data_IF_223048708384
#
_entry.id   IF_223048708384
#
_cell.length_a   1.000
_cell.length_b   1.000
_cell.length_c   1.000
_cell.angle_alpha   90.00
_cell.angle_beta   90.00
_cell.angle_gamma   90.00
#
_symmetry.space_group_name_H-M   'P 1'
#
loop_
_entity.id
_entity.type
_entity.pdbx_description
1 polymer ?
#
# COMPACT_ATOMS: atom_id res chain seq x y z
N UNK A 1 4.70 -35.62 -38.13
CA UNK A 1 3.79 -36.00 -37.19
C UNK A 1 4.13 -36.84 -36.56
N UNK A 2 4.35 -37.24 -35.31
CA UNK A 2 4.79 -38.17 -34.52
C UNK A 2 3.45 -38.75 -33.81
N UNK A 3 2.99 -39.78 -33.98
CA UNK A 3 1.91 -41.04 -33.64
C UNK A 3 2.44 -41.89 -32.46
N UNK A 4 2.34 -41.25 -31.00
CA UNK A 4 2.44 -41.77 -29.96
C UNK A 4 1.62 -42.91 -29.27
N UNK A 5 2.04 -44.54 -29.91
CA UNK A 5 1.36 -45.67 -29.53
C UNK A 5 2.66 -46.36 -28.22
N UNK A 6 2.21 -45.69 -26.97
CA UNK A 6 2.88 -46.20 -25.51
C UNK A 6 1.50 -46.41 -24.50
N UNK A 7 1.46 -47.71 -24.15
CA UNK A 7 1.05 -47.75 -23.03
C UNK A 7 2.09 -47.74 -21.83
N UNK A 8 2.10 -46.69 -21.63
CA UNK A 8 2.73 -45.91 -20.45
C UNK A 8 2.13 -45.64 -19.29
N UNK A 9 2.21 -45.76 -18.35
CA UNK A 9 1.54 -44.86 -16.94
C UNK A 9 2.01 -43.41 -16.85
N UNK A 10 1.12 -42.37 -17.45
CA UNK A 10 1.57 -40.90 -16.86
C UNK A 10 2.03 -40.84 -15.62
N UNK A 11 3.34 -41.24 -15.24
CA UNK A 11 4.03 -40.52 -14.26
C UNK A 11 3.75 -38.99 -13.70
N UNK A 12 2.71 -38.67 -12.78
CA UNK A 12 2.46 -37.68 -12.41
C UNK A 12 4.30 -37.56 -12.14
N UNK A 13 4.46 -36.16 -12.41
CA UNK A 13 6.28 -35.79 -11.25
C UNK A 13 5.69 -34.46 -10.42
N UNK A 14 4.89 -34.26 -10.37
CA UNK A 14 3.65 -33.31 -9.20
C UNK A 14 3.15 -34.30 -8.53
N UNK A 15 3.53 -34.21 -7.45
CA UNK A 15 3.15 -34.91 -6.27
C UNK A 15 2.96 -34.34 -4.83
N UNK A 16 3.86 -34.67 -3.59
CA UNK A 16 3.41 -33.45 -2.44
C UNK A 16 3.16 -32.39 -2.60
N UNK A 17 2.24 -31.43 -2.34
CA UNK A 17 2.08 -29.72 -2.46
C UNK A 17 1.82 -29.54 -3.65
N UNK A 18 2.21 -30.02 -4.66
CA UNK A 18 2.09 -29.86 -6.17
C UNK A 18 3.45 -29.61 -6.59
N UNK A 19 4.44 -30.15 -5.98
CA UNK A 19 6.24 -29.96 -6.16
C UNK A 19 6.35 -31.03 -7.14
N UNK A 20 7.07 -30.87 -7.97
CA UNK A 20 8.07 -31.88 -8.68
C UNK A 20 8.84 -32.89 -7.68
N UNK A 21 9.17 -34.07 -7.92
CA UNK A 21 9.49 -34.67 -7.30
C UNK A 21 10.69 -35.54 -8.58
N UNK A 22 11.87 -34.74 -8.13
CA UNK A 22 12.85 -35.77 -8.54
C UNK A 22 13.67 -37.06 -8.98
N UNK A 23 13.22 -37.80 -9.54
CA UNK A 23 13.27 -39.06 -9.91
C UNK A 23 14.72 -39.65 -9.38
N UNK A 24 15.87 -39.05 -9.99
CA UNK A 24 16.99 -39.47 -9.63
C UNK A 24 17.32 -39.36 -8.22
N UNK A 25 17.14 -38.14 -7.44
CA UNK A 25 17.39 -37.76 -5.84
C UNK A 25 16.24 -38.07 -4.97
N UNK A 26 14.97 -38.49 -5.70
CA UNK A 26 13.98 -38.80 -4.79
C UNK A 26 13.45 -37.66 -3.60
N UNK A 27 13.82 -36.10 -4.29
CA UNK A 27 14.09 -34.89 -3.15
C UNK A 27 12.57 -33.67 -4.53
N UNK A 28 12.13 -33.30 -3.02
CA UNK A 28 11.41 -32.25 -4.14
C UNK A 28 11.81 -31.23 -4.22
N UNK A 29 11.57 -30.51 -5.59
CA UNK A 29 12.25 -29.23 -5.80
C UNK A 29 11.31 -28.18 -5.40
N UNK A 30 11.03 -27.17 -4.55
CA UNK A 30 10.30 -26.26 -4.21
C UNK A 30 10.57 -25.10 -4.82
N UNK A 31 12.51 -25.20 -5.43
CA UNK A 31 12.24 -23.77 -5.78
C UNK A 31 13.87 -23.22 -5.18
N UNK A 32 13.58 -22.77 -4.33
CA UNK A 32 14.74 -22.11 -3.27
C UNK A 32 15.45 -23.41 -2.67
N UNK A 33 14.82 -24.14 -2.46
CA UNK A 33 15.29 -25.26 -1.69
C UNK A 33 14.81 -26.94 -2.03
N UNK A 34 15.76 -27.62 -1.93
CA UNK A 34 15.01 -29.10 -2.02
C UNK A 34 14.55 -30.02 -0.83
N UNK A 35 13.56 -30.28 -0.58
CA UNK A 35 12.98 -31.08 0.13
C UNK A 35 13.03 -32.86 0.05
N UNK A 36 13.87 -32.70 1.37
CA UNK A 36 13.45 -34.59 1.77
C UNK A 36 12.45 -34.73 2.43
N UNK A 37 11.56 -35.61 1.43
CA UNK A 37 10.36 -35.50 2.52
C UNK A 37 10.20 -37.43 3.17
N UNK A 38 11.51 -37.87 3.30
CA UNK A 38 12.06 -38.80 4.39
C UNK A 38 12.43 -38.33 5.00
N UNK A 39 13.41 -37.61 5.95
CA UNK A 39 13.61 -36.96 6.85
C UNK A 39 12.81 -35.74 7.17
N UNK A 40 12.53 -35.13 6.17
CA UNK A 40 11.04 -33.88 6.55
C UNK A 40 11.75 -32.90 7.13
N UNK A 41 13.16 -32.29 6.14
CA UNK A 41 13.94 -31.49 6.19
C UNK A 41 14.01 -30.76 4.91
N UNK A 42 14.86 -29.78 4.88
CA UNK A 42 15.46 -28.89 4.14
C UNK A 42 16.88 -29.35 3.89
N UNK A 43 17.19 -29.48 2.17
CA UNK A 43 18.88 -30.34 2.63
C UNK A 43 19.76 -28.86 2.56
N UNK A 44 19.29 -27.62 2.70
CA UNK A 44 20.20 -26.29 2.61
C UNK A 44 19.41 -25.31 4.38
N UNK A 45 20.37 -24.48 4.79
CA UNK A 45 19.98 -23.28 5.58
C UNK A 45 19.19 -22.64 4.85
N UNK A 46 17.81 -22.23 5.47
CA UNK A 46 17.05 -21.30 5.11
C UNK A 46 17.54 -19.81 4.93
N UNK A 47 17.46 -19.15 3.88
CA UNK A 47 17.78 -18.21 3.95
C UNK A 47 17.63 -16.82 5.14
N UNK A 48 16.57 -17.55 5.73
CA UNK A 48 15.54 -16.55 6.92
C UNK A 48 16.20 -17.06 8.30
N UNK A 49 17.03 -18.51 8.35
CA UNK A 49 17.46 -18.69 9.61
C UNK A 49 16.97 -17.44 11.07
N UNK A 50 17.91 -17.02 10.60
CA UNK A 50 17.82 -15.52 11.50
C UNK A 50 17.13 -15.12 11.95
N UNK A 51 15.87 -15.15 11.31
CA UNK A 51 14.12 -14.44 11.74
C UNK A 51 13.96 -15.43 12.40
N UNK A 52 14.34 -16.94 13.09
CA UNK A 52 13.38 -17.91 13.32
C UNK A 52 14.72 -18.50 14.55
N UNK A 53 15.10 -17.49 15.58
CA UNK A 53 15.75 -18.11 16.91
C UNK A 53 14.91 -18.52 17.71
N UNK A 54 15.46 -20.29 17.98
CA UNK A 54 14.85 -21.49 18.30
C UNK A 54 14.35 -22.12 17.43
N UNK A 55 14.06 -22.31 16.23
CA UNK A 55 14.06 -23.21 15.32
C UNK A 55 15.51 -23.83 14.49
N UNK A 56 15.43 -24.85 14.29
CA UNK A 56 16.62 -25.56 13.37
C UNK A 56 16.86 -24.95 12.01
N UNK A 57 17.74 -24.46 11.02
CA UNK A 57 17.55 -23.74 9.58
C UNK A 57 16.71 -24.72 8.59
N UNK A 58 17.21 -25.60 9.01
CA UNK A 58 16.64 -26.85 8.11
C UNK A 58 15.30 -27.82 8.25
N UNK A 59 14.51 -26.75 9.08
CA UNK A 59 13.25 -27.18 9.81
C UNK A 59 12.27 -26.72 8.73
N UNK A 60 11.33 -27.73 8.30
CA UNK A 60 10.11 -27.90 7.28
C UNK A 60 8.79 -27.42 8.05
N UNK A 61 7.92 -26.48 7.53
CA UNK A 61 6.51 -25.95 7.82
C UNK A 61 6.70 -25.47 9.82
N UNK A 62 7.71 -25.17 10.32
CA UNK A 62 7.63 -25.00 11.97
C UNK A 62 7.47 -26.06 12.58
N UNK A 63 7.65 -27.52 11.89
CA UNK A 63 7.50 -28.91 12.30
C UNK A 63 5.63 -29.04 12.44
N UNK A 64 4.71 -28.04 11.59
CA UNK A 64 3.51 -28.69 11.47
C UNK A 64 3.16 -28.95 10.29
N UNK A 65 3.52 -29.54 9.32
CA UNK A 65 3.26 -30.00 7.89
C UNK A 65 1.85 -30.24 7.52
N UNK A 66 0.74 -30.63 8.03
CA UNK A 66 -0.51 -30.68 8.50
C UNK A 66 -1.03 -29.75 8.31
N UNK A 67 -0.49 -28.35 9.00
CA UNK A 67 -1.24 -27.17 9.22
C UNK A 67 -0.53 -25.66 8.07
N UNK A 68 0.44 -26.17 7.84
CA UNK A 68 1.24 -25.28 7.09
C UNK A 68 1.85 -25.94 5.89
N UNK A 69 1.87 -25.00 5.06
CA UNK A 69 2.53 -25.85 3.43
C UNK A 69 3.67 -24.61 3.31
N UNK A 70 5.19 -24.89 2.38
CA UNK A 70 5.95 -23.88 2.78
C UNK A 70 5.95 -23.89 0.69
N UNK A 71 5.53 -22.52 0.10
CA UNK A 71 5.05 -22.81 -1.11
C UNK A 71 5.94 -22.62 -1.96
N UNK A 72 7.44 -22.37 -1.48
CA UNK A 72 8.59 -22.50 -2.96
C UNK A 72 9.83 -22.30 -1.86
N UNK A 73 9.89 -22.88 -1.22
CA UNK A 73 11.18 -22.76 -0.10
C UNK A 73 12.01 -21.95 0.50
N UNK A 74 11.49 -20.78 0.24
CA UNK A 74 11.96 -19.46 1.06
C UNK A 74 10.28 -18.83 1.72
N UNK A 75 10.40 -18.15 2.59
CA UNK A 75 9.27 -17.76 3.17
C UNK A 75 9.09 -16.33 2.79
N UNK A 76 7.91 -16.57 1.31
CA UNK A 76 6.95 -15.41 1.25
C UNK A 76 6.17 -14.44 1.74
N UNK A 77 6.54 -13.03 1.19
CA UNK A 77 5.97 -12.05 1.68
C UNK A 77 4.71 -11.52 2.24
N UNK A 78 4.19 -10.85 2.80
CA UNK A 78 3.57 -9.37 2.31
C UNK A 78 3.87 -8.32 3.28
N UNK A 79 3.85 -7.38 2.89
CA UNK A 79 3.28 -6.37 3.83
C UNK A 79 1.51 -6.52 3.78
N UNK A 80 1.08 -6.44 5.07
CA UNK A 80 -0.67 -6.34 5.20
C UNK A 80 -1.12 -4.74 5.77
N UNK A 81 -2.02 -4.26 4.97
CA UNK A 81 -2.69 -3.34 5.44
C UNK A 81 -4.12 -3.97 5.80
N UNK A 82 -4.48 -3.31 7.29
CA UNK A 82 -5.48 -3.47 7.46
C UNK A 82 -6.38 -2.51 7.59
N UNK A 83 -7.49 -2.58 7.96
CA UNK A 83 -8.83 -1.33 8.16
C UNK A 83 -8.17 -0.02 8.40
N UNK A 84 -7.36 -0.11 9.57
CA UNK A 84 -7.28 1.21 9.80
C UNK A 84 -5.71 2.23 8.96
N UNK A 85 -5.35 1.56 8.32
CA UNK A 85 -4.35 1.76 7.34
C UNK A 85 -2.81 1.55 8.18
N UNK A 86 -3.01 0.52 9.50
CA UNK A 86 -1.62 -0.13 9.92
C UNK A 86 -1.28 -1.20 8.73
N UNK A 87 0.12 -0.77 8.41
CA UNK A 87 1.01 -1.58 7.74
C UNK A 87 1.93 -2.43 8.34
N UNK A 88 1.70 -3.72 8.01
CA UNK A 88 2.85 -4.67 8.75
C UNK A 88 3.50 -5.70 7.90
N UNK A 89 4.57 -5.48 8.00
CA UNK A 89 5.48 -6.84 7.30
C UNK A 89 5.07 -8.15 8.06
N UNK A 90 4.58 -8.88 6.93
CA UNK A 90 4.68 -10.34 7.37
C UNK A 90 5.89 -11.80 6.78
N UNK A 91 6.56 -11.01 5.87
CA UNK A 91 7.55 -12.42 5.65
C UNK A 91 8.79 -12.07 4.45
N UNK A 92 8.77 -12.57 3.35
CA UNK A 92 9.92 -12.41 2.19
C UNK A 92 9.63 -12.67 0.60
N UNK A 93 9.23 -12.26 -0.25
CA UNK A 93 8.43 -12.37 -1.45
C UNK A 93 8.70 -10.93 -1.91
N UNK A 94 8.97 -11.30 -3.49
CA UNK A 94 9.85 -10.24 -4.70
C UNK A 94 10.76 -10.19 -4.17
N UNK A 95 11.73 -10.70 -2.59
CA UNK A 95 12.94 -10.80 -2.39
C UNK A 95 13.76 -9.37 -2.56
N UNK A 96 14.60 -9.24 -3.15
CA UNK A 96 15.16 -7.70 -3.06
C UNK A 96 15.11 -6.98 -4.10
N UNK A 97 13.96 -7.87 -5.04
CA UNK A 97 13.32 -6.95 -6.54
C UNK A 97 11.94 -6.38 -6.36
N UNK A 98 10.93 -6.54 -5.45
CA UNK A 98 10.11 -5.75 -5.57
C UNK A 98 9.44 -6.34 -3.30
N UNK A 99 8.31 -5.67 -3.01
CA UNK A 99 7.66 -6.08 -2.10
C UNK A 99 6.19 -6.22 -2.61
N UNK A 100 5.11 -7.31 -1.78
CA UNK A 100 3.76 -6.89 -2.26
C UNK A 100 3.16 -6.59 -0.93
N UNK A 101 1.99 -5.88 -0.99
CA UNK A 101 1.12 -5.42 -0.24
C UNK A 101 -0.34 -5.89 -0.19
N UNK A 102 -0.73 -6.85 0.92
CA UNK A 102 -1.92 -7.29 0.45
C UNK A 102 -3.09 -6.59 1.52
N UNK A 103 -4.22 -6.68 1.23
CA UNK A 103 -5.49 -6.72 2.19
C UNK A 103 -5.61 -7.46 3.31
N UNK A 104 -5.20 -7.03 4.50
CA UNK A 104 -5.35 -8.05 5.97
C UNK A 104 -6.48 -9.27 5.97
N UNK A 105 -7.45 -8.59 5.25
CA UNK A 105 -8.57 -9.94 5.30
C UNK A 105 -8.60 -10.64 4.56
N UNK A 106 -8.49 -10.30 3.47
CA UNK A 106 -7.94 -11.33 2.04
C UNK A 106 -6.84 -12.26 2.74
N UNK A 107 -5.59 -11.49 3.08
CA UNK A 107 -4.23 -12.11 3.81
C UNK A 107 -4.80 -13.31 4.47
N UNK A 108 -5.28 -13.11 5.32
CA UNK A 108 -5.97 -13.71 6.77
C UNK A 108 -7.07 -15.36 6.11
N UNK A 109 -7.52 -14.87 5.27
CA UNK A 109 -8.49 -15.70 3.97
C UNK A 109 -7.41 -16.45 3.39
N UNK A 110 -6.32 -16.55 3.13
CA UNK A 110 -5.41 -17.19 2.25
C UNK A 110 -5.05 -16.82 0.50
N UNK A 111 -6.12 -15.90 0.39
CA UNK A 111 -5.90 -15.18 -0.86
C UNK A 111 -4.77 -14.58 -1.07
N UNK A 112 -4.16 -14.63 -1.99
CA UNK A 112 -2.38 -14.47 -2.48
C UNK A 112 -2.34 -13.55 -3.94
N UNK A 113 -3.33 -13.24 -4.67
CA UNK A 113 -3.24 -13.24 -6.16
C UNK A 113 -3.18 -11.73 -5.59
N UNK A 114 -2.23 -11.62 -6.35
CA UNK A 114 -1.05 -9.73 -6.30
C UNK A 114 -1.11 -9.30 -8.13
N UNK A 115 -0.97 -8.50 -8.26
CA UNK A 115 -0.56 -7.47 -9.47
C UNK A 115 -0.48 -6.01 -9.56
N UNK A 116 0.12 -5.16 -10.68
CA UNK A 116 0.71 -3.92 -10.60
C UNK A 116 -0.63 -2.99 -10.98
N UNK A 117 -1.86 -3.53 -10.78
CA UNK A 117 -3.41 -2.84 -11.00
C UNK A 117 -3.61 -2.46 -9.82
N UNK A 118 -3.38 -2.91 -8.52
CA UNK A 118 -3.98 -2.79 -7.37
C UNK A 118 -5.45 -3.08 -7.08
N UNK A 119 -6.05 -4.03 -7.80
CA UNK A 119 -7.49 -4.90 -8.11
C UNK A 119 -7.66 -6.04 -7.54
N UNK A 120 -6.65 -7.09 -7.19
CA UNK A 120 -6.09 -8.27 -6.82
C UNK A 120 -6.23 -8.00 -5.35
N UNK A 121 -6.11 -9.28 -4.44
CA UNK A 121 -5.97 -9.17 -2.76
C UNK A 121 -4.35 -8.76 -2.50
N UNK A 122 -3.41 -8.38 -3.50
CA UNK A 122 -2.24 -7.50 -3.02
C UNK A 122 -1.90 -6.95 -4.21
N UNK A 123 -1.26 -5.64 -3.90
CA UNK A 123 -0.38 -4.98 -5.17
C UNK A 123 0.87 -5.00 -5.26
N UNK A 124 1.58 -5.27 -6.55
CA UNK A 124 3.13 -5.06 -6.06
C UNK A 124 3.91 -3.72 -6.23
N UNK A 125 4.65 -3.64 -5.20
CA UNK A 125 5.44 -2.59 -5.49
C UNK A 125 7.14 -2.38 -5.68
N UNK A 126 7.54 -1.93 -6.65
CA UNK A 126 8.81 -2.01 -7.18
C UNK A 126 9.92 -1.05 -6.05
N UNK A 127 9.53 -0.21 -5.72
CA UNK A 127 9.94 0.83 -4.81
C UNK A 127 10.08 0.61 -3.23
N UNK A 128 11.10 -0.59 -3.42
CA UNK A 128 10.77 -0.92 -1.83
C UNK A 128 11.19 -0.16 -0.66
N UNK A 129 11.50 1.14 -0.38
CA UNK A 129 10.87 2.16 0.37
C UNK A 129 10.11 2.22 1.19
N UNK A 130 9.15 2.34 0.29
CA UNK A 130 7.98 2.87 0.59
C UNK A 130 7.00 2.17 1.66
N UNK A 131 7.22 0.75 1.82
CA UNK A 131 6.02 0.12 2.42
C UNK A 131 7.03 -0.02 4.20
N UNK A 132 8.41 0.24 3.70
CA UNK A 132 9.25 -0.17 4.94
C UNK A 132 8.70 1.58 5.76
N UNK A 133 9.08 2.48 5.25
CA UNK A 133 8.71 3.95 5.69
C UNK A 133 7.19 4.09 5.95
N UNK A 134 6.14 3.74 5.59
CA UNK A 134 5.07 3.56 5.65
C UNK A 134 4.45 2.84 7.66
N UNK A 135 5.16 1.65 7.13
CA UNK A 135 5.33 1.12 8.80
C UNK A 135 6.20 1.68 9.84
N UNK A 136 7.05 2.20 9.69
CA UNK A 136 7.66 2.64 10.58
C UNK A 136 8.08 4.47 11.18
N UNK A 137 7.69 4.79 10.19
CA UNK A 137 7.74 6.81 10.25
C UNK A 137 6.59 7.06 10.16
N UNK A 138 6.83 8.19 11.63
CA UNK A 138 5.99 8.40 12.23
C UNK A 138 6.12 9.94 12.33
N UNK A 139 5.26 11.04 11.54
CA UNK A 139 5.46 12.14 11.53
C UNK A 139 4.38 12.67 12.75
N UNK A 140 4.31 14.14 12.96
CA UNK A 140 3.22 14.54 14.00
C UNK A 140 2.63 15.56 13.44
N UNK A 141 1.14 15.67 13.30
CA UNK A 141 0.22 16.35 12.90
C UNK A 141 -0.50 17.11 13.64
N UNK A 142 -1.02 18.44 13.45
CA UNK A 142 -1.38 19.42 14.34
C UNK A 142 -2.81 19.13 15.26
N UNK A 143 -3.58 19.38 16.02
CA UNK A 143 -4.37 19.11 16.75
C UNK A 143 -5.57 20.68 16.57
N UNK A 144 -6.46 20.15 16.50
CA UNK A 144 -7.63 21.61 16.78
C UNK A 144 -7.88 21.87 18.04
N UNK A 145 -7.26 22.94 19.03
CA UNK A 145 -8.49 23.70 20.04
C UNK A 145 -9.39 24.07 19.72
N UNK A 146 -10.62 23.51 20.06
CA UNK A 146 -12.22 23.87 19.79
C UNK A 146 -12.49 25.16 20.48
N UNK A 147 -12.11 25.21 21.41
CA UNK A 147 -12.72 26.70 22.52
C UNK A 147 -11.91 28.10 22.24
N UNK A 148 -10.73 27.94 20.85
CA UNK A 148 -10.06 29.14 20.53
C UNK A 148 -10.67 29.21 19.06
N UNK A 149 -12.04 28.70 18.58
CA UNK A 149 -12.43 28.65 16.96
C UNK A 149 -13.16 29.81 17.25
N UNK A 150 -12.78 30.74 16.33
CA UNK A 150 -13.41 32.24 15.87
C UNK A 150 -13.88 31.87 14.54
N UNK A 151 -15.45 32.59 14.34
CA UNK A 151 -15.86 32.44 13.17
C UNK A 151 -15.19 33.40 11.53
N UNK A 152 -14.30 34.08 12.22
CA UNK A 152 -13.44 34.58 11.46
C UNK A 152 -12.34 33.22 11.15
N UNK A 153 -12.22 32.96 9.84
CA UNK A 153 -11.77 31.42 9.57
C UNK A 153 -9.76 31.75 9.38
N UNK A 154 -9.28 33.21 8.86
CA UNK A 154 -8.17 33.60 9.33
C UNK A 154 -7.40 33.64 10.76
N UNK A 155 -8.14 34.25 11.11
CA UNK A 155 -7.99 34.27 12.98
C UNK A 155 -8.06 32.97 13.88
N UNK A 156 -8.72 31.57 12.96
CA UNK A 156 -8.95 30.46 12.90
C UNK A 156 -7.53 29.60 13.20
N UNK A 157 -7.03 30.31 11.60
CA UNK A 157 -5.55 29.67 11.45
C UNK A 157 -4.78 29.88 11.87
N UNK A 158 -4.34 31.14 12.63
CA UNK A 158 -3.87 31.75 13.59
C UNK A 158 -3.64 31.39 15.23
N UNK A 159 -5.02 31.39 15.44
CA UNK A 159 -5.04 30.83 16.88
C UNK A 159 -4.59 29.45 16.95
N UNK A 160 -3.98 28.62 16.33
CA UNK A 160 -3.91 27.50 16.63
C UNK A 160 -2.63 26.54 16.40
N UNK A 161 -1.65 27.32 16.79
CA UNK A 161 -0.25 27.41 17.06
C UNK A 161 -0.51 26.52 18.65
N UNK A 162 -1.38 25.45 19.39
CA UNK A 162 -1.12 24.78 19.65
C UNK A 162 -0.29 23.34 19.96
N UNK A 163 0.84 23.05 19.79
CA UNK A 163 0.98 21.81 18.72
C UNK A 163 0.58 20.30 19.93
N UNK A 164 -0.47 19.88 19.81
CA UNK A 164 -0.93 18.21 20.00
C UNK A 164 -0.53 17.21 19.21
N UNK A 165 -0.28 15.93 19.58
CA UNK A 165 0.32 15.20 18.72
C UNK A 165 -0.74 14.13 18.00
N UNK A 166 -1.29 14.52 16.73
CA UNK A 166 -1.66 13.09 15.95
C UNK A 166 -0.12 12.17 15.48
N UNK A 167 0.18 10.68 15.42
CA UNK A 167 0.80 9.93 14.36
C UNK A 167 0.01 9.75 13.05
N UNK A 168 1.32 10.28 12.17
CA UNK A 168 0.74 9.60 10.57
C UNK A 168 1.74 9.21 10.21
N UNK A 169 1.22 8.05 9.00
CA UNK A 169 2.02 7.30 8.37
C UNK A 169 2.57 8.04 6.87
N UNK A 170 4.11 7.95 6.74
CA UNK A 170 4.34 8.55 5.10
C UNK A 170 5.30 8.21 4.70
N UNK A 171 5.41 8.35 3.58
CA UNK A 171 6.84 8.03 2.78
C UNK A 171 7.08 8.68 1.26
N UNK A 172 8.17 8.85 0.62
CA UNK A 172 8.27 9.19 -0.34
C UNK A 172 9.01 8.66 -1.58
N UNK A 173 8.69 9.25 -2.87
CA UNK A 173 9.07 8.64 -3.66
C UNK A 173 9.64 8.97 -4.87
N UNK A 174 10.34 9.40 -6.28
CA UNK A 174 10.13 10.17 -7.26
C UNK A 174 9.56 9.35 -8.58
N UNK A 175 9.20 8.23 -8.49
CA UNK A 175 8.04 7.61 -8.85
C UNK A 175 6.67 7.48 -8.53
N UNK A 176 6.04 8.65 -9.02
CA UNK A 176 4.32 8.32 -8.84
C UNK A 176 3.57 7.19 -9.04
N UNK A 177 4.23 6.25 -9.68
CA UNK A 177 3.22 5.25 -9.75
C UNK A 177 3.81 4.17 -9.07
N UNK A 178 4.51 4.46 -8.24
CA UNK A 178 4.73 2.96 -7.34
C UNK A 178 3.78 3.93 -6.18
N UNK A 179 4.17 5.29 -5.63
CA UNK A 179 2.87 5.77 -4.57
C UNK A 179 1.59 5.47 -4.98
N UNK A 180 1.47 6.05 -6.49
CA UNK A 180 -0.10 5.69 -6.38
C UNK A 180 -0.77 4.24 -6.55
N UNK A 181 0.11 3.12 -6.89
CA UNK A 181 0.20 1.83 -6.52
C UNK A 181 -0.31 1.46 -5.21
N UNK A 182 -0.23 1.72 -4.00
CA UNK A 182 -0.38 2.25 -2.58
C UNK A 182 -1.90 2.68 -2.48
N UNK A 183 -1.37 3.63 -2.56
CA UNK A 183 -2.58 5.32 -3.13
C UNK A 183 -4.27 4.50 -3.11
N UNK A 184 -4.11 3.82 -4.52
CA UNK A 184 -5.21 3.12 -4.87
C UNK A 184 -5.60 1.85 -4.22
N UNK A 185 -4.27 0.85 -3.60
CA UNK A 185 -4.89 -0.03 -3.32
C UNK A 185 -5.30 0.46 -1.95
N UNK A 186 -4.81 1.36 -0.99
CA UNK A 186 -4.96 1.52 0.48
C UNK A 186 -6.36 1.89 0.46
N UNK A 187 -6.73 2.97 -0.20
CA UNK A 187 -8.18 3.49 -0.24
C UNK A 187 -8.93 2.38 -0.50
N UNK A 188 -9.23 1.36 -1.46
CA UNK A 188 -10.13 0.74 -1.90
C UNK A 188 -10.28 -0.61 -0.83
N UNK A 189 -9.00 -0.54 0.27
CA UNK A 189 -9.11 -1.41 1.63
C UNK A 189 -8.66 -1.25 2.81
N UNK A 190 -8.83 0.11 3.13
CA UNK A 190 -9.10 0.91 4.51
C UNK A 190 -10.01 1.50 4.86
N UNK A 191 -10.26 1.75 5.90
CA UNK A 191 -11.50 2.59 6.31
C UNK A 191 -11.59 4.42 6.83
N UNK A 192 -9.92 4.43 6.18
CA UNK A 192 -9.27 5.56 6.60
C UNK A 192 -8.72 6.53 4.93
N UNK A 193 -8.57 8.42 5.49
CA UNK A 193 -8.16 8.66 4.64
C UNK A 193 -6.93 8.37 4.15
N UNK A 194 -6.38 8.27 2.87
CA UNK A 194 -5.32 8.14 2.44
C UNK A 194 -4.71 9.86 1.74
N UNK A 195 -4.02 10.53 1.37
CA UNK A 195 -3.09 11.63 1.09
C UNK A 195 -2.13 11.01 -0.45
N UNK A 196 -2.02 11.53 -1.45
CA UNK A 196 -1.11 10.99 -2.74
C UNK A 196 -0.58 12.55 -3.09
N UNK A 197 0.21 13.45 -3.41
CA UNK A 197 0.36 14.55 -2.93
C UNK A 197 2.17 15.07 -3.87
N UNK A 198 2.08 15.45 -4.93
CA UNK A 198 2.99 16.10 -5.85
C UNK A 198 3.85 16.87 -5.61
N UNK A 199 5.19 17.14 -4.99
CA UNK A 199 5.65 18.68 -4.73
C UNK A 199 6.96 18.78 -6.15
N UNK A 200 7.62 19.51 -6.01
CA UNK A 200 8.65 20.19 -6.84
C UNK A 200 9.61 20.35 -5.68
N UNK A 201 10.51 19.77 -5.63
CA UNK A 201 11.88 20.62 -4.86
C UNK A 201 13.33 20.33 -5.15
N UNK A 202 13.55 21.29 -5.18
CA UNK A 202 14.64 21.03 -5.48
C UNK A 202 15.36 21.23 -7.37
N UNK A 203 13.92 21.45 -8.15
CA UNK A 203 13.30 21.53 -9.18
C UNK A 203 13.26 20.17 -9.91
N UNK A 204 12.83 18.82 -8.48
CA UNK A 204 12.83 17.56 -8.82
C UNK A 204 11.02 17.12 -8.32
N UNK A 205 10.58 16.38 -9.14
CA UNK A 205 9.33 16.03 -8.73
C UNK A 205 9.62 15.06 -7.41
N UNK A 206 8.48 15.07 -6.35
CA UNK A 206 8.40 14.19 -5.09
C UNK A 206 7.31 13.82 -5.33
N UNK A 207 7.27 12.48 -5.15
CA UNK A 207 5.80 12.32 -4.48
C UNK A 207 5.49 11.70 -3.26
N UNK A 208 4.57 12.21 -2.13
CA UNK A 208 4.76 11.78 -1.37
C UNK A 208 3.28 11.00 -0.88
N UNK A 209 3.42 10.30 0.21
CA UNK A 209 1.93 9.52 0.31
C UNK A 209 1.82 8.84 1.74
N UNK A 210 0.75 9.16 2.22
CA UNK A 210 0.76 8.56 3.74
C UNK A 210 -0.92 8.94 3.88
N UNK A 211 -1.10 8.74 5.54
CA UNK A 211 -2.36 8.67 5.58
C UNK A 211 -2.27 9.44 8.07
N UNK A 212 -3.15 10.00 8.11
CA UNK A 212 -3.50 10.72 9.77
C UNK A 212 -4.15 9.14 10.20
N UNK A 213 -4.47 8.13 9.47
CA UNK A 213 -5.93 6.95 10.41
C UNK A 213 -6.57 7.52 10.96
N UNK A 214 -7.38 8.24 9.70
CA UNK A 214 -8.94 8.87 10.50
C UNK A 214 -9.65 8.54 8.68
N UNK A 215 -10.47 8.16 9.22
CA UNK A 215 -12.00 8.04 8.09
C UNK A 215 -12.58 9.78 7.50
N UNK A 216 -11.99 10.73 8.31
CA UNK A 216 -12.42 11.93 7.72
C UNK A 216 -11.54 13.45 7.84
N UNK A 217 -10.13 13.30 7.87
CA UNK A 217 -9.17 13.93 7.48
C UNK A 217 -7.85 12.57 6.82
N UNK A 218 -7.35 12.86 5.37
CA UNK A 218 -6.20 12.73 4.15
C UNK A 218 -5.10 13.99 5.43
N UNK A 219 -4.23 13.55 5.32
CA UNK A 219 -2.64 13.49 5.71
C UNK A 219 -2.16 14.70 5.03
N UNK A 220 -2.04 15.93 5.68
CA UNK A 220 -1.40 17.34 5.64
C UNK A 220 0.09 17.55 6.02
N UNK A 221 0.54 17.65 4.59
CA UNK A 221 2.15 17.62 4.96
C UNK A 221 2.69 19.13 5.33
N UNK A 222 1.84 20.02 5.24
CA UNK A 222 1.91 21.24 6.08
C UNK A 222 2.48 21.42 7.46
N UNK A 223 2.19 20.48 7.99
CA UNK A 223 2.54 19.93 9.30
C UNK A 223 3.07 18.41 10.19
N UNK A 224 3.88 17.97 8.61
CA UNK A 224 4.60 16.50 8.77
C UNK A 224 6.21 17.17 9.18
N UNK A 225 6.12 17.75 9.81
CA UNK A 225 7.60 17.75 10.27
C UNK A 225 8.78 18.39 9.66
N UNK A 226 8.44 19.88 9.56
CA UNK A 226 9.60 20.66 8.60
C UNK A 226 9.62 20.24 6.95
N UNK A 227 8.69 19.44 6.90
CA UNK A 227 8.91 19.47 5.38
C UNK A 227 9.59 20.12 4.26
N UNK A 228 10.06 20.18 3.59
CA UNK A 228 10.57 20.47 1.79
C UNK A 228 9.09 20.90 1.04
N UNK A 229 8.00 20.35 1.71
CA UNK A 229 6.52 20.13 1.15
C UNK A 229 5.82 22.04 1.69
N UNK A 230 5.49 22.69 0.82
CA UNK A 230 4.66 23.85 1.38
C UNK A 230 3.60 23.58 0.29
N UNK A 231 2.65 24.54 0.28
CA UNK A 231 1.42 25.01 -0.92
C UNK A 231 1.93 25.53 -2.25
N UNK A 232 3.89 26.70 -2.03
CA UNK A 232 4.22 26.93 -3.21
C UNK A 232 4.67 26.12 -4.25
N UNK A 233 5.50 24.64 -3.53
CA UNK A 233 6.10 23.69 -4.08
C UNK A 233 4.84 23.01 -4.46
N UNK A 234 4.28 22.40 -3.84
CA UNK A 234 2.44 21.62 -4.85
C UNK A 234 2.09 21.54 -5.74
N UNK A 235 2.07 20.72 -6.28
CA UNK A 235 1.42 20.88 -8.16
C UNK A 235 1.03 19.67 -8.27
N UNK A 236 0.35 18.72 -7.36
CA UNK A 236 -0.80 18.17 -7.84
C UNK A 236 -1.29 17.49 -6.54
N UNK A 237 -2.51 17.38 -6.19
CA UNK A 237 -2.88 16.50 -4.61
C UNK A 237 -4.15 15.96 -4.75
N UNK A 238 -3.88 14.97 -4.22
CA UNK A 238 -5.03 13.53 -3.93
C UNK A 238 -5.59 13.12 -2.83
N UNK A 239 -6.58 12.80 -2.47
CA UNK A 239 -7.03 12.28 -1.49
C UNK A 239 -8.06 11.49 -1.83
N UNK A 240 -8.15 10.24 -0.45
CA UNK A 240 -9.24 9.19 -0.89
C UNK A 240 -10.40 9.44 0.21
N UNK A 241 -11.67 9.07 0.00
CA UNK A 241 -12.66 9.58 0.62
C UNK A 241 -13.04 7.39 1.02
N UNK A 242 -13.31 6.93 1.88
CA UNK A 242 -13.70 5.89 2.26
C UNK A 242 -15.22 5.05 2.29
N UNK A 243 -15.33 3.98 1.70
CA UNK A 243 -16.92 3.93 1.77
C UNK A 243 -18.05 4.73 2.93
N UNK A 244 -18.94 5.00 2.23
CA UNK A 244 -19.89 5.47 3.40
C UNK A 244 -19.59 6.79 3.70
N UNK A 245 -18.72 7.31 3.63
CA UNK A 245 -18.03 8.60 4.13
C UNK A 245 -18.91 9.66 2.87
N UNK A 246 -19.51 10.97 3.35
CA UNK A 246 -20.58 11.66 2.37
C UNK A 246 -19.98 12.39 1.35
N UNK A 247 -19.97 11.16 0.15
CA UNK A 247 -20.14 11.79 -1.14
C UNK A 247 -21.05 12.57 -1.89
N UNK A 248 -20.97 14.32 -0.87
CA UNK A 248 -21.74 15.14 -1.09
C UNK A 248 -21.01 15.84 -2.36
N UNK A 249 -21.50 15.40 -3.58
CA UNK A 249 -21.05 16.18 -5.00
C UNK A 249 -20.53 17.73 -4.27
N UNK A 250 -19.44 18.06 -5.09
CA UNK A 250 -18.95 19.51 -4.56
C UNK A 250 -19.28 20.74 -5.31
N UNK A 251 -20.04 20.52 -3.85
CA UNK A 251 -21.84 21.74 -4.14
C UNK A 251 -21.26 22.54 -2.61
N UNK A 252 -20.26 23.07 -2.18
CA UNK A 252 -20.67 24.49 -1.27
C UNK A 252 -21.40 24.26 -0.36
N UNK A 253 -21.27 23.59 0.51
CA UNK A 253 -23.13 23.24 1.22
C UNK A 253 -22.67 22.57 2.89
N UNK A 254 -22.27 23.57 3.97
CA UNK A 254 -21.71 23.61 4.89
C UNK A 254 -20.36 22.24 5.46
N UNK A 255 -19.66 23.32 5.54
CA UNK A 255 -18.74 22.58 6.57
C UNK A 255 -17.95 21.51 6.72
N UNK A 256 -17.38 21.34 5.64
CA UNK A 256 -16.04 20.43 5.34
C UNK A 256 -14.72 21.40 5.31
N UNK A 257 -13.96 21.50 6.54
CA UNK A 257 -12.74 22.77 6.46
C UNK A 257 -11.47 22.21 6.04
N UNK A 258 -11.24 20.78 5.78
CA UNK A 258 -10.44 20.00 5.52
C UNK A 258 -9.82 20.34 4.04
N UNK A 259 -10.56 20.01 3.09
CA UNK A 259 -10.59 19.97 1.71
C UNK A 259 -10.51 21.76 1.63
N UNK A 260 -11.47 22.32 1.68
CA UNK A 260 -11.49 24.21 1.29
C UNK A 260 -10.01 24.83 1.56
N UNK A 261 -8.87 24.23 2.62
CA UNK A 261 -8.03 24.57 3.22
C UNK A 261 -6.94 24.44 1.63
N UNK A 262 -6.94 23.35 1.58
CA UNK A 262 -5.81 22.43 0.60
C UNK A 262 -6.20 23.44 -0.89
N UNK A 263 -7.68 23.58 -0.78
CA UNK A 263 -8.28 24.63 -2.41
C UNK A 263 -7.40 25.64 -2.26
N UNK A 264 -8.07 26.83 -0.83
CA UNK A 264 -7.73 28.03 -0.83
C UNK A 264 -6.66 28.45 -0.74
N UNK A 265 -5.04 27.80 -0.44
CA UNK A 265 -3.70 27.85 -0.15
C UNK A 265 -2.83 27.18 -1.09
N UNK A 266 -2.96 26.46 -2.54
CA UNK A 266 -2.22 26.22 -3.24
C UNK A 266 -3.02 26.32 -5.09
N UNK A 267 -3.59 27.59 -5.21
CA UNK A 267 -4.22 28.48 -6.38
C UNK A 267 -3.70 28.09 -7.43
N UNK A 268 -2.26 26.90 -7.41
CA UNK A 268 -1.68 26.78 -8.84
C UNK A 268 -1.97 25.41 -8.86
N UNK A 269 -2.22 24.59 -7.90
CA UNK A 269 -2.12 22.96 -7.88
C UNK A 269 -3.75 22.58 -8.49
N UNK A 270 -4.17 21.63 -9.17
CA UNK A 270 -5.54 20.98 -9.10
C UNK A 270 -5.36 19.79 -8.46
N UNK A 271 -6.85 20.12 -7.88
CA UNK A 271 -6.64 19.28 -6.50
C UNK A 271 -8.00 17.44 -7.07
N UNK A 272 -7.53 16.76 -6.59
CA UNK A 272 -8.36 15.75 -6.66
C UNK A 272 -8.97 14.61 -5.66
N UNK A 273 -9.98 14.63 -5.78
CA UNK A 273 -11.07 13.70 -4.76
C UNK A 273 -11.07 12.30 -5.46
N UNK A 274 -10.47 11.49 -5.05
CA UNK A 274 -10.67 9.00 -5.20
C UNK A 274 -11.69 9.08 -4.21
N UNK A 275 -13.00 8.74 -5.51
CA UNK A 275 -14.27 8.40 -4.81
C UNK A 275 -13.60 6.61 -4.67
N UNK A 276 -13.37 5.90 -3.63
CA UNK A 276 -13.30 4.48 -3.70
C UNK A 276 -14.95 3.55 -4.35
N UNK A 277 -16.00 4.58 -3.60
CA UNK A 277 -17.41 3.57 -4.15
C UNK A 277 -17.15 3.29 -5.57
N UNK A 278 -17.36 4.84 -6.30
CA UNK A 278 -17.80 4.40 -7.82
C UNK A 278 -16.41 4.55 -8.39
N UNK A 279 -14.99 4.08 -7.97
CA UNK A 279 -13.56 4.23 -8.68
C UNK A 279 -13.19 5.76 -9.49
N UNK A 280 -14.08 6.85 -8.97
CA UNK A 280 -13.97 8.24 -9.66
C UNK A 280 -13.23 9.27 -9.14
N UNK A 281 -12.01 9.84 -9.53
CA UNK A 281 -11.00 10.83 -9.50
C UNK A 281 -12.00 12.47 -9.99
N UNK A 282 -12.50 12.74 -8.91
CA UNK A 282 -13.15 14.37 -9.40
C UNK A 282 -11.89 15.14 -9.19
N UNK A 283 -11.49 16.15 -10.34
CA UNK A 283 -10.61 16.94 -10.33
C UNK A 283 -11.46 18.83 -10.47
N UNK A 284 -10.91 19.36 -9.46
CA UNK A 284 -11.55 20.65 -9.54
C UNK A 284 -9.91 21.49 -9.94
N UNK A 285 -10.34 21.93 -10.85
CA UNK A 285 -9.46 23.53 -11.66
C UNK A 285 -9.86 24.76 -11.15
N UNK A 286 -9.14 25.39 -9.88
CA UNK A 286 -9.02 26.58 -9.53
C UNK A 286 -8.94 27.55 -10.64
N UNK A 287 -7.96 27.53 -11.96
CA UNK A 287 -8.03 28.51 -12.67
C UNK A 287 -9.57 28.76 -13.41
N UNK A 288 -10.42 27.73 -13.80
CA UNK A 288 -11.22 28.01 -14.58
C UNK A 288 -12.71 27.48 -13.85
N UNK A 289 -13.06 27.70 -12.35
CA UNK A 289 -13.38 27.02 -11.43
C UNK A 289 -14.35 25.94 -12.05
N UNK A 290 -13.79 25.02 -12.44
CA UNK A 290 -14.50 23.56 -12.94
C UNK A 290 -14.27 22.45 -12.91
N UNK A 291 -15.35 21.09 -12.40
CA UNK A 291 -14.92 20.02 -12.62
C UNK A 291 -15.15 19.02 -13.79
N UNK A 292 -13.68 18.05 -13.54
CA UNK A 292 -13.67 17.56 -14.21
C UNK A 292 -13.87 16.08 -13.83
N UNK A 293 -14.42 14.87 -14.12
CA UNK A 293 -14.42 13.64 -13.70
C UNK A 293 -14.30 12.84 -14.67
N UNK A 294 -13.25 11.51 -14.00
CA UNK A 294 -12.59 10.74 -14.50
C UNK A 294 -12.66 9.09 -14.15
N UNK A 295 -12.82 8.06 -14.49
CA UNK A 295 -13.19 6.74 -14.10
C UNK A 295 -11.70 6.13 -13.96
N UNK A 296 -11.61 5.40 -12.93
CA UNK A 296 -10.54 4.99 -12.35
C UNK A 296 -10.13 3.72 -12.73
N UNK A 297 -9.86 2.68 -13.17
CA UNK A 297 -9.61 1.54 -13.39
C UNK A 297 -7.93 0.55 -12.70
N UNK A 298 -7.70 1.43 -12.33
CA UNK A 298 -6.57 1.13 -12.04
C UNK A 298 -5.64 1.58 -11.39
N UNK A 299 -4.52 1.99 -10.91
CA UNK A 299 -3.43 2.40 -10.02
C UNK A 299 -2.73 3.25 -11.19
N UNK A 300 -2.47 2.78 -12.77
CA UNK A 300 -2.47 3.92 -13.43
C UNK A 300 -2.93 4.80 -13.95
N UNK A 301 -4.84 4.80 -13.47
CA UNK A 301 -5.17 6.04 -14.26
C UNK A 301 -5.54 7.19 -13.14
N UNK A 302 -4.91 7.11 -12.00
CA UNK A 302 -4.73 7.99 -11.12
C UNK A 302 -3.85 9.26 -11.64
N UNK A 303 -2.64 8.97 -12.24
CA UNK A 303 -1.11 9.91 -12.17
C UNK A 303 -1.43 10.06 -14.20
N UNK A 304 -1.94 9.24 -14.46
CA UNK A 304 -2.31 9.06 -15.95
C UNK A 304 -3.20 10.16 -16.41
N UNK A 305 -2.68 11.28 -17.25
CA UNK A 305 -3.48 12.42 -17.49
C UNK A 305 -4.05 11.78 -18.97
#
# INVERSE_FOLDING_TARGET
MAQQTSTGTFQNVYKFNGKELDAESGLYYYGARYYDPRSSVWLSVDPLAEKYAGWTPYNYTLGNPVKFVDPDGMRVDGFTINSDGDIKHVNNEGGDNYDVLYAAEAYDQGKRDYDETGNKSGVRINDKKLLNELQYQLGTSVIYDKKKASSDWVKWYEAKRTYGYNKCRYSESSNGFEAAKIFYFAGKNTSVEWSLDRFSVGGNDVWAIGTQQKSESSLRWDVVQRSRFTFNNLRESYHSHPEGSRLGASGYGRNYHGDRYIFDLSPNAPSFIFNITDQTIFQFNHKSNRFNVKQVKSAADIIRR
#
